data_IF_206380955853
#
_entry.id   IF_206380955853
#
_cell.length_a   1.000
_cell.length_b   1.000
_cell.length_c   1.000
_cell.angle_alpha   90.00
_cell.angle_beta   90.00
_cell.angle_gamma   90.00
#
_symmetry.space_group_name_H-M   'P 1'
#
loop_
_entity.id
_entity.type
_entity.pdbx_description
1 polymer ?
#
# COMPACT_ATOMS: atom_id res chain seq x y z
N UNK A 1 10.59 23.33 8.81
CA UNK A 1 12.36 23.21 8.58
C UNK A 1 12.75 24.63 8.30
N UNK A 2 14.15 24.73 8.41
CA UNK A 2 14.91 25.54 7.96
C UNK A 2 14.86 25.62 6.54
N UNK A 3 15.13 26.41 5.52
CA UNK A 3 15.45 26.46 4.31
C UNK A 3 16.95 25.19 3.78
N UNK A 4 16.86 24.59 4.02
CA UNK A 4 18.01 23.53 3.17
C UNK A 4 16.80 22.92 2.07
N UNK A 5 17.75 22.49 1.32
CA UNK A 5 17.08 21.85 -0.08
C UNK A 5 16.91 20.09 0.25
N UNK A 6 15.60 20.46 -0.19
CA UNK A 6 15.15 18.79 0.06
C UNK A 6 16.02 17.57 -0.41
N UNK A 7 17.01 16.61 0.15
CA UNK A 7 18.02 15.72 0.11
C UNK A 7 16.92 14.82 -0.79
N UNK A 8 17.14 14.80 -2.07
CA UNK A 8 16.90 13.74 -2.97
C UNK A 8 17.51 12.22 -3.20
N UNK A 9 18.42 12.08 -2.44
CA UNK A 9 19.60 10.79 -2.39
C UNK A 9 19.78 11.17 -0.73
N UNK A 10 20.53 9.83 -0.96
CA UNK A 10 21.08 9.09 0.60
C UNK A 10 22.28 10.22 0.99
N UNK A 11 23.19 10.96 -0.33
CA UNK A 11 24.12 11.14 -0.77
C UNK A 11 24.64 12.89 -0.42
N UNK A 12 23.10 13.19 -0.51
CA UNK A 12 23.11 14.54 -0.08
C UNK A 12 22.24 14.91 1.42
N UNK A 13 21.91 13.76 2.14
CA UNK A 13 21.85 13.63 3.82
C UNK A 13 23.21 13.81 4.19
N UNK A 14 22.54 15.15 5.44
CA UNK A 14 24.41 15.72 6.53
C UNK A 14 24.02 15.28 7.67
N UNK A 15 24.92 15.13 8.43
CA UNK A 15 24.74 15.27 9.71
C UNK A 15 24.23 16.25 10.48
N UNK A 16 24.06 17.49 10.26
CA UNK A 16 23.56 18.61 10.28
C UNK A 16 21.84 18.74 9.89
N UNK A 17 21.48 18.17 8.94
CA UNK A 17 20.10 18.12 8.55
C UNK A 17 19.19 16.90 9.64
N UNK A 18 20.04 15.36 9.23
CA UNK A 18 19.90 14.34 10.15
C UNK A 18 19.75 15.15 11.55
N UNK A 19 20.60 15.97 12.33
CA UNK A 19 20.41 16.12 13.63
C UNK A 19 18.99 16.86 13.72
N UNK A 20 18.72 17.91 12.73
CA UNK A 20 17.48 18.52 12.67
C UNK A 20 16.35 17.93 12.65
N UNK A 21 16.53 16.94 12.03
CA UNK A 21 15.34 16.22 11.67
C UNK A 21 14.60 15.30 13.00
N UNK A 22 15.65 14.66 13.59
CA UNK A 22 15.74 13.94 14.81
C UNK A 22 15.54 14.78 16.20
N UNK A 23 16.16 16.25 15.72
CA UNK A 23 15.28 17.01 17.06
C UNK A 23 14.07 17.51 16.82
N UNK A 24 13.70 17.81 15.51
CA UNK A 24 12.47 18.07 15.37
C UNK A 24 11.03 17.50 15.77
N UNK A 25 11.55 16.06 15.71
CA UNK A 25 10.49 15.11 15.82
C UNK A 25 10.57 14.95 17.32
N UNK A 26 11.64 15.20 18.38
CA UNK A 26 11.58 15.21 19.43
C UNK A 26 12.15 13.88 19.86
N UNK A 27 12.58 12.78 19.16
CA UNK A 27 13.33 11.90 19.66
C UNK A 27 14.92 11.99 19.75
N UNK A 28 15.75 12.54 19.82
CA UNK A 28 17.32 13.39 19.82
C UNK A 28 17.02 13.83 21.23
N UNK A 29 17.89 13.00 22.18
CA UNK A 29 17.94 13.40 23.58
C UNK A 29 19.04 14.28 23.42
N UNK A 30 19.03 15.88 23.31
CA UNK A 30 20.65 16.03 23.51
C UNK A 30 21.69 15.91 22.18
N UNK A 31 22.52 17.00 22.30
CA UNK A 31 24.09 16.36 21.29
C UNK A 31 23.17 16.67 19.70
N UNK A 32 24.20 15.92 18.78
CA UNK A 32 23.94 16.10 17.55
C UNK A 32 24.56 14.77 17.00
N UNK A 33 23.90 14.55 15.80
CA UNK A 33 24.31 13.72 14.77
C UNK A 33 26.01 14.10 14.02
N UNK A 34 27.00 13.47 14.14
CA UNK A 34 28.33 13.54 13.49
C UNK A 34 28.67 13.00 12.51
N UNK A 35 28.04 11.90 12.56
CA UNK A 35 27.77 10.81 10.97
C UNK A 35 26.95 9.71 11.30
N UNK A 36 26.62 9.17 9.91
CA UNK A 36 25.93 7.86 9.69
C UNK A 36 26.31 6.99 9.14
N UNK A 37 26.19 5.42 9.08
CA UNK A 37 26.19 4.29 7.89
C UNK A 37 24.94 4.47 7.10
N UNK A 38 24.98 4.43 5.85
CA UNK A 38 23.93 3.92 4.97
C UNK A 38 23.77 2.75 4.72
N UNK A 39 22.32 2.05 4.49
CA UNK A 39 22.65 0.52 3.53
C UNK A 39 21.44 0.69 2.93
N UNK A 40 21.13 0.24 1.95
CA UNK A 40 20.33 0.21 0.84
C UNK A 40 19.55 -1.13 1.28
N UNK A 41 18.23 -1.12 1.82
CA UNK A 41 17.22 -1.98 1.89
C UNK A 41 16.02 -2.05 0.79
N UNK A 42 15.12 -2.71 1.07
CA UNK A 42 13.87 -3.39 0.12
C UNK A 42 14.35 -3.40 -1.34
N UNK A 43 15.22 -3.75 -1.58
CA UNK A 43 15.78 -4.43 -3.22
C UNK A 43 14.92 -5.60 -3.70
N UNK A 44 14.02 -4.65 -4.64
CA UNK A 44 13.25 -5.70 -5.85
C UNK A 44 11.79 -5.66 -4.71
N UNK A 45 11.58 -5.04 -3.78
CA UNK A 45 10.42 -4.95 -2.87
C UNK A 45 9.60 -3.56 -3.72
N UNK A 46 10.54 -2.71 -3.62
CA UNK A 46 10.26 -0.99 -3.80
C UNK A 46 10.27 -0.53 -5.19
N UNK A 47 9.37 -0.31 -5.72
CA UNK A 47 9.43 -0.16 -7.03
C UNK A 47 9.46 2.00 -7.31
N UNK A 48 8.87 2.40 -6.33
CA UNK A 48 8.20 3.84 -6.57
C UNK A 48 9.65 4.63 -5.63
N UNK A 49 10.26 4.34 -4.74
CA UNK A 49 10.99 4.65 -3.81
C UNK A 49 12.45 3.93 -3.39
N UNK A 50 13.38 4.70 -3.31
CA UNK A 50 14.76 4.01 -2.45
C UNK A 50 15.06 4.08 -0.84
N UNK A 51 14.81 3.19 -0.75
CA UNK A 51 14.89 3.29 0.98
C UNK A 51 15.94 2.81 1.62
N UNK A 52 17.05 3.75 2.25
CA UNK A 52 17.76 3.35 3.16
C UNK A 52 17.92 3.17 4.99
N UNK A 53 18.45 2.34 5.66
CA UNK A 53 18.29 2.50 6.75
C UNK A 53 19.46 2.84 7.17
N UNK A 54 19.49 4.38 7.79
CA UNK A 54 20.26 4.78 8.16
C UNK A 54 21.04 4.43 10.15
N UNK A 55 22.31 4.43 10.02
CA UNK A 55 22.66 4.08 11.57
C UNK A 55 23.40 5.67 12.09
N UNK A 56 22.80 6.24 13.00
CA UNK A 56 23.10 7.52 12.61
C UNK A 56 24.32 7.33 13.86
N UNK A 57 25.37 8.04 14.25
CA UNK A 57 26.49 8.63 15.47
C UNK A 57 26.49 9.80 16.03
N UNK A 58 26.12 9.82 17.45
CA UNK A 58 25.37 10.66 18.48
C UNK A 58 27.13 11.64 18.88
N UNK A 59 27.07 12.09 19.04
CA UNK A 59 28.25 13.29 19.59
C UNK A 59 27.83 14.24 20.63
N UNK A 60 27.49 13.41 21.57
CA UNK A 60 26.94 13.73 23.32
C UNK A 60 25.06 13.46 22.94
N UNK A 61 24.60 12.98 23.84
CA UNK A 61 22.89 12.93 24.12
C UNK A 61 22.81 11.27 23.11
N UNK A 62 21.70 10.84 23.15
CA UNK A 62 21.20 9.62 22.58
C UNK A 62 19.86 9.55 21.65
N UNK A 63 20.09 8.84 20.59
CA UNK A 63 18.43 8.96 19.82
C UNK A 63 18.38 7.72 19.13
N UNK A 64 17.73 7.44 18.08
CA UNK A 64 17.33 5.95 17.44
C UNK A 64 18.49 5.26 17.42
N UNK A 65 18.73 4.05 17.42
CA UNK A 65 19.64 3.38 16.87
C UNK A 65 19.99 3.27 15.28
N UNK A 66 18.46 3.31 14.54
CA UNK A 66 18.27 3.19 13.26
C UNK A 66 17.29 4.13 12.97
N UNK A 67 17.18 4.27 11.48
CA UNK A 67 16.13 5.05 11.01
C UNK A 67 15.92 4.92 9.19
N UNK A 68 14.70 4.61 8.97
CA UNK A 68 14.28 4.77 7.70
C UNK A 68 14.43 5.88 6.48
N UNK A 69 15.27 6.03 5.94
CA UNK A 69 15.13 7.51 4.85
C UNK A 69 14.25 6.79 3.22
N UNK A 70 13.51 7.20 2.98
CA UNK A 70 12.99 6.91 1.88
C UNK A 70 13.13 8.70 0.99
N UNK A 71 13.87 7.98 -0.42
CA UNK A 71 13.91 9.49 -1.59
C UNK A 71 13.21 8.87 -2.68
N UNK A 72 13.22 9.49 -3.54
CA UNK A 72 12.65 9.20 -5.23
C UNK A 72 13.97 8.33 -5.73
N UNK A 73 13.50 7.76 -6.67
CA UNK A 73 13.96 6.82 -7.81
C UNK A 73 14.76 8.11 -8.38
N UNK A 74 15.77 7.66 -8.91
CA UNK A 74 16.47 8.35 -10.38
C UNK A 74 16.07 7.95 -11.77
N UNK A 75 15.12 6.87 -11.52
CA UNK A 75 14.59 6.12 -13.02
C UNK A 75 13.73 7.19 -13.60
N UNK A 76 13.30 8.13 -15.13
CA UNK A 76 12.67 8.48 -15.22
C UNK A 76 11.33 8.44 -15.62
N UNK A 77 10.87 7.01 -16.04
CA UNK A 77 9.89 6.83 -16.50
C UNK A 77 8.40 6.51 -14.83
N UNK A 78 9.61 5.77 -13.84
CA UNK A 78 9.01 5.94 -12.26
C UNK A 78 8.61 6.67 -12.02
N UNK A 79 9.58 7.89 -11.91
CA UNK A 79 9.21 9.39 -11.59
C UNK A 79 8.18 10.12 -12.33
N UNK A 80 8.20 10.03 -13.45
CA UNK A 80 7.18 10.56 -14.05
C UNK A 80 5.52 9.34 -13.96
N UNK A 81 5.58 8.82 -13.49
CA UNK A 81 4.20 7.75 -13.08
C UNK A 81 3.82 8.24 -11.52
N UNK A 82 5.12 8.28 -10.80
CA UNK A 82 4.74 9.06 -9.62
C UNK A 82 4.19 10.43 -9.54
N UNK A 83 4.41 11.51 -10.45
CA UNK A 83 4.08 12.56 -10.29
C UNK A 83 2.91 12.67 -10.99
N UNK A 84 2.38 11.67 -12.06
CA UNK A 84 1.12 11.67 -12.68
C UNK A 84 -0.08 11.05 -11.33
N UNK A 85 0.41 10.29 -11.00
CA UNK A 85 -0.14 9.94 -9.58
C UNK A 85 -0.29 10.27 -8.26
N UNK A 86 0.73 11.73 -8.64
CA UNK A 86 0.92 12.00 -7.26
C UNK A 86 0.94 11.11 -6.11
N UNK A 87 2.11 9.79 -6.13
CA UNK A 87 2.66 9.13 -5.27
C UNK A 87 3.36 9.55 -4.41
N UNK A 88 4.01 10.18 -3.83
CA UNK A 88 5.19 10.49 -3.14
C UNK A 88 4.38 12.21 -2.53
N UNK A 89 3.46 12.78 -2.82
CA UNK A 89 2.46 14.12 -2.46
C UNK A 89 1.45 13.28 -1.22
N UNK A 90 0.64 11.97 -1.63
CA UNK A 90 -0.16 11.42 -1.11
C UNK A 90 0.70 10.92 0.12
N UNK A 91 1.76 10.27 0.05
CA UNK A 91 2.54 9.64 1.33
C UNK A 91 2.49 10.38 2.08
N UNK A 92 3.32 11.47 1.80
CA UNK A 92 3.52 12.63 2.25
C UNK A 92 2.68 13.34 3.71
N UNK A 93 1.23 13.54 2.29
CA UNK A 93 -0.02 14.08 2.97
C UNK A 93 -0.35 13.10 3.98
N UNK A 94 -0.07 12.30 3.59
CA UNK A 94 -0.98 10.69 4.71
C UNK A 94 -0.64 11.21 6.01
N UNK A 95 1.01 10.82 5.90
CA UNK A 95 2.12 11.08 7.34
C UNK A 95 1.44 12.23 8.15
N UNK A 96 1.49 13.71 7.33
CA UNK A 96 1.12 14.62 8.16
C UNK A 96 -0.18 14.99 8.62
N UNK A 97 -1.37 13.98 8.54
CA UNK A 97 -2.96 14.91 8.31
C UNK A 97 -3.50 13.90 8.65
N UNK A 98 -3.06 12.00 8.47
CA UNK A 98 -4.17 11.20 8.76
C UNK A 98 -2.98 9.97 9.81
N UNK A 99 -2.11 9.93 9.55
CA UNK A 99 -1.40 8.82 10.25
C UNK A 99 -1.47 8.97 11.94
N UNK A 100 -1.53 10.02 12.66
CA UNK A 100 -1.63 10.27 13.85
C UNK A 100 -3.05 10.09 14.12
N UNK A 101 -4.15 10.07 13.13
CA UNK A 101 -5.65 9.60 13.60
C UNK A 101 -5.91 7.99 13.28
N UNK A 102 -5.23 7.68 12.38
CA UNK A 102 -5.72 5.98 12.06
C UNK A 102 -5.37 5.27 13.16
N UNK A 103 -6.19 4.13 13.57
CA UNK A 103 -6.00 3.25 14.56
C UNK A 103 -4.92 1.86 13.84
N UNK A 104 -4.52 1.68 12.71
CA UNK A 104 -3.85 0.87 12.25
C UNK A 104 -2.35 1.70 12.28
N UNK A 105 -1.76 0.93 13.05
CA UNK A 105 -0.45 1.70 13.32
C UNK A 105 0.14 1.70 12.06
N UNK A 106 1.38 2.38 11.86
CA UNK A 106 2.56 3.36 10.96
C UNK A 106 3.90 3.86 11.46
N UNK A 107 4.95 3.29 10.85
CA UNK A 107 5.74 3.88 11.36
C UNK A 107 6.01 5.27 11.62
N UNK A 108 6.51 6.24 12.89
CA UNK A 108 6.79 7.26 13.22
C UNK A 108 6.97 8.18 12.34
N UNK A 109 6.73 9.01 11.64
CA UNK A 109 7.40 10.15 10.76
C UNK A 109 8.38 10.39 11.43
N UNK A 110 9.58 10.99 11.15
CA UNK A 110 9.96 11.89 11.98
C UNK A 110 10.55 12.83 11.14
N UNK A 111 10.86 13.17 9.77
CA UNK A 111 10.54 14.36 9.07
C UNK A 111 9.98 14.16 7.69
N UNK A 112 9.94 15.19 6.96
CA UNK A 112 9.18 14.70 5.93
C UNK A 112 8.82 16.26 4.88
N UNK A 113 9.18 16.23 3.44
CA UNK A 113 9.53 17.15 2.45
C UNK A 113 9.17 16.84 1.57
N UNK A 114 8.15 17.58 0.76
CA UNK A 114 7.64 17.58 -0.44
C UNK A 114 7.53 18.76 -1.57
N UNK A 115 8.27 18.84 -2.30
CA UNK A 115 8.25 20.09 -3.29
C UNK A 115 7.40 19.70 -4.80
N UNK A 116 5.97 20.35 -4.78
CA UNK A 116 5.32 19.86 -5.97
C UNK A 116 5.54 20.55 -7.32
N UNK A 117 6.39 21.57 -7.10
CA UNK A 117 6.83 21.45 -8.67
C UNK A 117 7.62 20.95 -9.28
N UNK A 118 9.07 20.10 -8.42
CA UNK A 118 10.00 19.51 -9.02
C UNK A 118 9.65 17.90 -8.27
N UNK A 119 8.77 17.11 -7.83
CA UNK A 119 7.94 16.47 -7.28
C UNK A 119 9.25 15.76 -6.39
N UNK A 120 10.36 16.82 -5.98
CA UNK A 120 11.22 15.78 -5.07
C UNK A 120 10.91 15.82 -3.47
N UNK A 121 11.61 14.70 -2.88
CA UNK A 121 10.43 14.36 -1.35
C UNK A 121 11.49 13.62 -0.52
N UNK A 122 11.33 13.74 0.46
CA UNK A 122 11.84 12.95 1.36
C UNK A 122 10.97 12.46 2.64
N UNK A 123 11.22 11.30 2.96
CA UNK A 123 10.33 10.77 4.67
C UNK A 123 11.65 10.34 5.07
N UNK A 124 11.62 10.52 6.48
CA UNK A 124 12.31 9.60 7.58
C UNK A 124 11.12 9.02 8.52
N UNK A 125 11.37 8.03 8.52
CA UNK A 125 10.32 7.20 9.24
C UNK A 125 11.83 6.46 10.46
N UNK A 126 10.24 5.84 11.64
CA UNK A 126 10.90 5.02 12.35
C UNK A 126 11.49 3.90 11.90
N UNK A 127 12.26 3.06 11.66
CA UNK A 127 12.80 1.60 11.74
C UNK A 127 12.04 0.26 12.62
N UNK A 128 11.59 0.11 11.86
CA UNK A 128 10.72 -1.23 12.41
C UNK A 128 11.48 -2.69 11.93
N UNK A 129 12.96 -2.38 12.16
CA UNK A 129 13.69 -3.37 12.56
C UNK A 129 13.54 -4.26 13.65
N UNK A 130 12.34 -4.24 15.15
CA UNK A 130 12.41 -5.44 15.51
C UNK A 130 10.64 -6.11 15.28
N UNK A 131 10.06 -5.72 14.32
CA UNK A 131 8.69 -6.34 13.67
C UNK A 131 8.90 -7.60 13.10
N UNK A 132 8.04 -8.09 13.12
CA UNK A 132 8.05 -9.88 11.82
C UNK A 132 7.12 -9.39 11.03
N UNK A 133 7.92 -10.03 9.63
CA UNK A 133 8.28 -9.49 8.25
C UNK A 133 7.57 -10.90 7.73
N UNK A 134 6.43 -11.43 7.49
CA UNK A 134 5.99 -12.63 6.66
C UNK A 134 5.66 -12.48 5.20
N UNK A 135 6.15 -13.53 4.27
CA UNK A 135 6.49 -13.18 2.81
C UNK A 135 5.45 -13.57 2.41
N UNK A 136 4.76 -12.67 1.52
CA UNK A 136 3.66 -12.80 0.48
C UNK A 136 4.37 -14.39 0.11
N UNK A 137 5.05 -15.05 -0.60
CA UNK A 137 5.09 -16.08 -1.31
C UNK A 137 4.40 -17.34 -0.22
N UNK A 138 4.78 -16.98 0.60
CA UNK A 138 4.08 -18.58 1.88
C UNK A 138 2.79 -18.11 2.69
N UNK A 139 2.37 -16.45 2.24
CA UNK A 139 0.80 -16.21 2.20
C UNK A 139 0.70 -16.20 4.15
N UNK A 140 -0.56 -15.02 4.43
CA UNK A 140 -0.42 -14.51 5.91
C UNK A 140 -1.22 -15.85 6.44
N UNK A 141 -0.23 -16.01 7.84
CA UNK A 141 -1.24 -16.88 8.73
C UNK A 141 -2.36 -16.12 9.31
N UNK A 142 -3.70 -17.46 9.55
CA UNK A 142 -4.86 -16.94 10.01
C UNK A 142 -5.20 -16.07 10.85
N UNK A 143 -3.87 -16.21 12.40
CA UNK A 143 -4.21 -15.15 13.25
C UNK A 143 -4.14 -14.39 13.10
N UNK A 144 -2.77 -14.03 12.09
CA UNK A 144 -1.99 -12.65 11.59
C UNK A 144 -3.32 -11.59 10.27
N UNK A 145 -3.97 -13.15 9.51
CA UNK A 145 -4.63 -12.39 8.90
C UNK A 145 -6.34 -11.74 9.21
N UNK A 146 -6.83 -12.37 10.65
CA UNK A 146 -7.97 -11.89 11.38
C UNK A 146 -7.38 -10.51 12.39
N UNK A 147 -6.14 -10.46 12.60
CA UNK A 147 -5.75 -8.96 13.21
C UNK A 147 -5.41 -8.09 12.12
N UNK A 148 -4.80 -8.62 11.05
CA UNK A 148 -5.14 -7.39 9.50
C UNK A 148 -6.06 -7.04 9.30
N UNK A 149 -6.99 -7.61 9.13
CA UNK A 149 -8.65 -7.52 8.54
C UNK A 149 -9.33 -6.09 9.75
N UNK A 150 -8.65 -7.33 11.31
CA UNK A 150 -9.35 -6.07 11.94
C UNK A 150 -9.23 -4.82 12.48
N UNK A 151 -7.97 -4.73 12.13
CA UNK A 151 -6.65 -3.04 12.03
C UNK A 151 -7.33 -2.23 11.18
N UNK A 152 -7.32 -3.02 9.97
CA UNK A 152 -7.79 -2.75 8.49
C UNK A 152 -9.38 -1.70 8.80
N UNK A 153 -10.49 -2.64 8.98
CA UNK A 153 -11.91 -2.44 9.43
C UNK A 153 -11.77 -1.13 10.93
N UNK A 154 -11.03 -1.24 11.67
CA UNK A 154 -10.65 0.32 12.21
C UNK A 154 -10.18 1.48 12.01
N UNK A 155 -9.43 1.38 10.87
CA UNK A 155 -9.20 2.02 10.06
C UNK A 155 -9.94 3.00 9.20
N UNK A 156 -10.26 1.95 8.53
CA UNK A 156 -11.65 2.45 7.78
C UNK A 156 -12.62 3.37 8.11
N UNK A 157 -13.42 2.71 9.62
CA UNK A 157 -14.25 3.26 10.59
C UNK A 157 -13.90 4.80 11.38
N UNK A 158 -12.37 5.06 11.09
CA UNK A 158 -12.22 6.47 11.56
C UNK A 158 -12.15 7.72 10.16
N UNK A 159 -12.10 6.97 9.31
CA UNK A 159 -12.43 7.92 8.35
C UNK A 159 -13.68 7.67 7.26
N UNK A 160 -14.60 6.52 8.13
CA UNK A 160 -15.85 6.16 6.74
C UNK A 160 -16.66 7.79 6.80
N UNK A 161 -16.77 8.36 5.81
CA UNK A 161 -17.31 9.37 5.19
C UNK A 161 -17.41 10.36 6.07
N UNK A 162 -16.25 10.82 6.74
CA UNK A 162 -15.42 11.79 7.33
C UNK A 162 -15.81 13.20 7.12
N UNK A 163 -15.91 13.91 7.38
CA UNK A 163 -16.21 15.03 6.99
C UNK A 163 -14.72 15.99 6.84
N UNK A 164 -13.45 15.36 7.28
CA UNK A 164 -12.31 15.30 7.34
C UNK A 164 -11.62 15.79 5.20
N UNK A 165 -12.34 14.54 4.81
CA UNK A 165 -12.59 15.15 3.26
C UNK A 165 -12.59 15.95 2.33
N UNK A 166 -13.69 17.35 2.86
CA UNK A 166 -13.68 18.52 2.45
C UNK A 166 -12.64 19.37 3.14
N UNK A 167 -11.82 19.45 4.41
CA UNK A 167 -10.75 19.75 4.65
C UNK A 167 -9.34 19.29 4.75
N UNK A 168 -8.99 19.16 5.80
CA UNK A 168 -7.16 18.54 5.97
C UNK A 168 -7.08 17.59 4.95
N UNK A 169 -8.02 16.65 4.64
CA UNK A 169 -8.14 15.32 3.65
C UNK A 169 -8.70 15.48 2.39
N UNK A 170 -8.45 17.24 1.83
CA UNK A 170 -8.85 17.52 0.63
C UNK A 170 -7.58 17.25 -0.72
N UNK A 171 -6.43 16.75 -0.23
CA UNK A 171 -5.51 16.13 -1.15
C UNK A 171 -6.20 14.86 -1.51
N UNK A 172 -6.79 13.94 -0.75
CA UNK A 172 -7.14 12.65 -1.10
C UNK A 172 -8.31 12.47 -1.94
N UNK A 173 -7.94 12.26 -3.63
CA UNK A 173 -8.67 11.63 -4.33
C UNK A 173 -9.47 10.95 -4.97
N UNK A 174 -10.76 10.67 -4.96
CA UNK A 174 -11.54 9.86 -5.25
C UNK A 174 -10.73 8.45 -6.13
N UNK A 175 -10.53 7.18 -5.71
CA UNK A 175 -10.26 6.27 -6.75
C UNK A 175 -10.68 6.87 -8.38
N UNK A 176 -11.33 6.89 -8.40
CA UNK A 176 -12.13 6.89 -10.02
C UNK A 176 -11.78 8.63 -10.15
N UNK A 177 -11.60 9.44 -9.67
CA UNK A 177 -10.59 10.41 -10.22
C UNK A 177 -9.64 10.42 -11.00
N UNK A 178 -9.85 11.09 -12.23
CA UNK A 178 -8.60 11.13 -13.26
C UNK A 178 -7.41 11.51 -12.66
N UNK A 179 -6.08 11.06 -13.15
CA UNK A 179 -5.78 10.12 -14.58
C UNK A 179 -6.07 8.64 -13.74
N UNK A 180 -6.40 8.31 -12.37
CA UNK A 180 -6.20 7.36 -12.14
C UNK A 180 -7.02 5.73 -12.85
N UNK A 181 -8.35 6.12 -13.11
CA UNK A 181 -8.33 4.91 -13.68
C UNK A 181 -8.02 4.77 -15.45
N UNK A 182 -7.91 6.20 -15.73
CA UNK A 182 -7.20 5.66 -17.04
C UNK A 182 -5.73 5.18 -17.40
N UNK A 183 -4.85 5.62 -16.34
CA UNK A 183 -3.63 5.09 -16.16
C UNK A 183 -3.72 3.43 -15.84
N UNK A 184 -4.32 2.67 -14.94
CA UNK A 184 -4.87 1.28 -14.62
C UNK A 184 -5.40 0.69 -16.39
N UNK A 185 -5.95 1.42 -16.70
CA UNK A 185 -6.92 1.46 -18.44
C UNK A 185 -5.56 0.69 -19.55
N UNK A 186 -4.63 1.93 -19.15
CA UNK A 186 -3.68 1.82 -20.09
C UNK A 186 -2.47 1.16 -19.46
N UNK A 187 -2.31 1.12 -18.05
CA UNK A 187 -1.08 -0.12 -17.96
C UNK A 187 -1.67 -1.64 -17.91
N UNK A 188 -2.74 -1.98 -17.83
CA UNK A 188 -3.15 -3.13 -18.72
C UNK A 188 -3.21 -3.64 -19.89
N UNK A 189 -3.75 -2.39 -20.56
CA UNK A 189 -3.68 -2.28 -22.05
C UNK A 189 -2.08 -2.70 -22.41
N UNK A 190 -1.06 -2.08 -22.31
CA UNK A 190 -0.04 -2.14 -22.79
C UNK A 190 0.85 -3.94 -22.27
N UNK A 191 0.14 -3.71 -21.22
CA UNK A 191 0.69 -5.04 -19.98
C UNK A 191 0.56 -6.49 -20.49
N UNK A 192 -0.98 -6.65 -21.48
CA UNK A 192 -1.83 -7.77 -21.56
C UNK A 192 -0.53 -8.95 -22.22
N UNK A 193 -0.36 -8.17 -23.78
CA UNK A 193 0.60 -9.24 -24.77
C UNK A 193 2.12 -9.35 -24.01
N UNK A 194 2.57 -8.53 -23.74
CA UNK A 194 3.54 -8.95 -22.78
C UNK A 194 3.64 -9.95 -21.70
N UNK A 195 2.50 -9.74 -20.68
CA UNK A 195 2.13 -10.79 -19.88
C UNK A 195 1.49 -12.30 -19.91
N UNK A 196 0.94 -12.20 -20.97
CA UNK A 196 0.60 -13.15 -21.50
C UNK A 196 1.72 -14.16 -22.52
N UNK A 197 3.00 -13.63 -22.64
CA UNK A 197 3.98 -14.38 -23.04
C UNK A 197 5.15 -14.97 -22.09
N UNK A 198 4.72 -14.18 -20.49
CA UNK A 198 5.40 -14.61 -19.64
C UNK A 198 4.57 -15.63 -18.77
N UNK A 199 3.64 -15.40 -18.75
CA UNK A 199 1.97 -16.10 -17.88
C UNK A 199 1.28 -16.52 -18.28
N UNK A 200 1.37 -17.00 -20.00
CA UNK A 200 -0.05 -17.64 -20.28
C UNK A 200 -0.46 -18.69 -20.39
N UNK A 201 0.51 -19.33 -19.76
CA UNK A 201 0.69 -21.00 -19.50
C UNK A 201 -0.34 -21.13 -18.19
N UNK A 202 -0.64 -20.13 -17.19
CA UNK A 202 -1.31 -20.16 -16.32
C UNK A 202 -2.83 -19.64 -16.81
N UNK A 203 -2.99 -18.36 -17.99
CA UNK A 203 -4.27 -18.06 -18.02
C UNK A 203 -5.06 -18.98 -19.17
N UNK A 204 -5.96 -19.57 -18.54
CA UNK A 204 -6.64 -20.83 -19.67
C UNK A 204 -7.93 -19.21 -20.18
N UNK A 205 -9.12 -20.22 -20.86
CA UNK A 205 -9.63 -19.25 -22.01
C UNK A 205 -10.22 -18.31 -21.61
N UNK A 206 -11.13 -18.73 -19.86
CA UNK A 206 -11.96 -18.01 -19.36
C UNK A 206 -11.31 -16.94 -18.80
N UNK A 207 -9.82 -17.15 -18.30
CA UNK A 207 -9.70 -15.93 -17.86
C UNK A 207 -8.82 -15.17 -19.05
N UNK A 208 -8.51 -15.63 -20.06
CA UNK A 208 -8.05 -15.10 -21.24
C UNK A 208 -9.34 -14.42 -21.81
N UNK A 209 -10.48 -14.45 -21.92
CA UNK A 209 -11.70 -13.96 -22.00
C UNK A 209 -11.73 -12.38 -20.93
N UNK A 210 -11.93 -12.36 -20.17
CA UNK A 210 -12.19 -11.46 -18.91
C UNK A 210 -10.85 -10.64 -19.14
N UNK A 211 -9.35 -10.98 -19.75
CA UNK A 211 -8.04 -10.08 -19.16
C UNK A 211 -8.57 -9.46 -21.15
N UNK A 212 -8.85 -9.51 -22.01
CA UNK A 212 -8.43 -9.35 -23.04
C UNK A 212 -10.05 -7.89 -22.91
N UNK A 213 -11.57 -8.30 -22.28
CA UNK A 213 -12.54 -7.02 -22.13
C UNK A 213 -11.57 -6.53 -20.91
N UNK A 214 -11.01 -6.45 -20.00
CA UNK A 214 -10.88 -5.74 -18.31
C UNK A 214 -10.82 -4.51 -18.97
N UNK A 215 -9.69 -3.87 -20.01
CA UNK A 215 -9.11 -2.87 -20.34
C UNK A 215 -10.41 -2.09 -20.07
N UNK A 216 -11.32 -2.57 -21.22
CA UNK A 216 -12.71 -1.61 -21.49
C UNK A 216 -13.84 -1.32 -20.57
N UNK A 217 -13.62 -1.62 -19.46
CA UNK A 217 -14.28 -1.52 -18.58
C UNK A 217 -13.83 -1.65 -16.92
N UNK A 218 -12.44 -1.24 -16.86
CA UNK A 218 -11.79 -0.88 -15.83
C UNK A 218 -12.20 0.45 -14.95
N UNK A 219 -12.68 1.63 -16.16
CA UNK A 219 -12.96 2.96 -15.18
C UNK A 219 -14.44 2.82 -14.38
N UNK A 220 -15.22 1.84 -15.42
CA UNK A 220 -16.66 1.37 -14.63
C UNK A 220 -16.61 0.47 -13.35
N UNK A 221 -15.34 -0.47 -13.00
CA UNK A 221 -15.01 -1.37 -11.98
C UNK A 221 -14.93 -0.50 -11.07
N UNK A 222 -14.15 0.71 -12.07
CA UNK A 222 -13.35 1.75 -10.20
C UNK A 222 -14.40 2.69 -9.50
N UNK A 223 -15.91 2.76 -10.27
CA UNK A 223 -16.52 3.78 -10.07
C UNK A 223 -17.81 3.60 -9.18
N UNK A 224 -17.56 4.11 -7.72
CA UNK A 224 -18.70 3.59 -6.75
C UNK A 224 -19.78 4.97 -5.96
N UNK A 225 -20.23 5.88 -7.36
CA UNK A 225 -20.53 7.16 -6.90
C UNK A 225 -21.45 7.06 -5.68
N UNK A 226 -22.04 5.97 -5.37
CA UNK A 226 -23.18 5.63 -4.09
C UNK A 226 -23.11 5.24 -3.27
N UNK A 227 -21.77 4.46 -3.25
CA UNK A 227 -21.20 4.09 -1.91
C UNK A 227 -20.60 4.79 -1.05
N UNK A 228 -20.87 4.69 0.40
CA UNK A 228 -19.84 5.34 1.48
C UNK A 228 -18.60 5.23 0.89
N UNK A 229 -17.70 5.64 1.30
CA UNK A 229 -16.13 5.93 1.19
C UNK A 229 -15.41 6.19 2.40
N UNK A 230 -14.17 5.56 2.12
CA UNK A 230 -13.16 6.08 3.50
C UNK A 230 -11.99 6.11 2.28
N UNK A 231 -11.10 6.36 3.94
CA UNK A 231 -9.38 6.61 3.22
C UNK A 231 -8.76 5.03 2.88
N UNK A 232 -8.79 4.14 2.04
CA UNK A 232 -8.24 2.97 1.53
C UNK A 232 -6.53 3.63 1.69
N UNK A 233 -5.72 2.12 1.65
CA UNK A 233 -4.46 2.43 1.86
C UNK A 233 -3.81 2.31 0.06
N UNK A 234 -5.10 1.29 -0.61
CA UNK A 234 -4.82 0.86 -2.29
C UNK A 234 -3.88 -0.06 -1.97
N UNK A 235 -2.79 -0.39 -1.46
CA UNK A 235 -2.01 -1.50 -1.39
C UNK A 235 -1.50 -2.34 0.02
N UNK A 236 -2.83 -2.58 0.04
CA UNK A 236 -2.96 -3.39 1.34
C UNK A 236 -2.89 -4.89 1.34
N UNK A 237 -1.29 -5.02 0.82
CA UNK A 237 -0.92 -6.37 1.27
C UNK A 237 0.01 -6.44 1.83
N UNK A 238 0.41 -8.29 1.98
CA UNK A 238 1.63 -8.83 2.96
C UNK A 238 2.87 -8.47 3.04
N UNK A 239 3.31 -8.03 1.92
CA UNK A 239 4.63 -7.97 1.78
C UNK A 239 4.92 -5.60 2.04
N UNK A 240 3.69 -5.10 2.33
CA UNK A 240 3.33 -3.44 3.26
C UNK A 240 2.91 -4.01 4.82
N UNK A 241 2.81 -4.94 5.26
CA UNK A 241 2.40 -4.85 6.62
C UNK A 241 3.37 -5.80 7.56
N UNK A 242 3.85 -5.30 8.69
CA UNK A 242 5.03 -5.60 9.81
C UNK A 242 3.89 -6.27 11.04
N UNK A 243 4.67 -6.79 11.58
CA UNK A 243 4.05 -7.70 13.16
C UNK A 243 4.64 -7.47 14.09
N UNK A 244 3.74 -7.01 15.69
CA UNK A 244 4.60 -6.84 17.00
C UNK A 244 3.92 -8.01 17.80
N UNK A 245 4.06 -8.91 18.17
CA UNK A 245 3.55 -9.73 19.01
C UNK A 245 3.01 -9.23 20.50
N UNK A 246 1.93 -8.61 21.02
CA UNK A 246 1.83 -8.25 22.23
C UNK A 246 0.55 -9.42 23.07
N UNK A 247 1.03 -9.10 24.54
CA UNK A 247 -0.04 -10.17 25.26
C UNK A 247 -1.86 -10.37 25.11
N UNK A 248 -1.64 -8.88 24.28
CA UNK A 248 -3.08 -8.88 24.02
C UNK A 248 -3.70 -8.88 22.42
N UNK A 249 -2.72 -9.35 21.56
CA UNK A 249 -2.72 -9.96 20.78
C UNK A 249 -1.97 -9.23 19.48
N UNK A 250 -1.45 -9.63 18.38
CA UNK A 250 -0.47 -8.95 17.07
C UNK A 250 -0.91 -7.52 16.71
N UNK A 251 -0.06 -6.19 16.88
CA UNK A 251 -0.15 -5.52 15.86
C UNK A 251 0.18 -5.68 14.82
N UNK A 252 -0.78 -4.91 14.34
CA UNK A 252 -0.25 -4.61 12.55
C UNK A 252 0.21 -2.96 12.03
N UNK A 253 1.19 -2.96 11.27
CA UNK A 253 1.84 -1.98 11.41
C UNK A 253 2.09 -1.46 9.51
N UNK A 254 1.25 -1.08 9.19
CA UNK A 254 1.33 -0.96 7.90
C UNK A 254 2.25 0.22 7.27
N UNK A 255 2.64 0.05 6.43
CA UNK A 255 3.70 1.15 5.21
C UNK A 255 3.35 1.40 3.88
N UNK A 256 4.03 2.13 3.68
CA UNK A 256 3.56 2.44 1.87
C UNK A 256 2.29 3.25 1.29
N UNK A 257 2.05 3.77 1.66
CA UNK A 257 0.63 5.23 2.03
C UNK A 257 0.41 5.83 0.54
N UNK A 258 1.32 5.31 -0.12
CA UNK A 258 1.56 6.17 -1.87
C UNK A 258 0.65 6.35 -2.80
N UNK A 259 -0.42 4.74 -2.61
CA UNK A 259 -1.55 4.64 -3.55
C UNK A 259 -2.74 4.90 -3.09
N UNK A 260 -2.48 5.77 -1.66
CA UNK A 260 -3.94 5.85 -0.85
C UNK A 260 -4.83 6.67 -1.51
N UNK A 261 -6.39 6.29 -1.24
CA UNK A 261 -6.99 6.74 -2.10
C UNK A 261 -8.59 7.04 -1.39
N UNK A 262 -9.66 7.82 -1.50
CA UNK A 262 -11.02 7.42 -1.59
C UNK A 262 -11.50 6.53 -1.99
N UNK A 263 -12.41 5.65 -1.85
CA UNK A 263 -13.13 4.42 -2.23
C UNK A 263 -13.30 3.82 -1.27
N UNK A 264 -14.60 2.52 -1.55
CA UNK A 264 -14.98 1.59 -1.05
C UNK A 264 -14.14 0.73 0.48
N UNK A 265 -14.41 0.21 1.46
CA UNK A 265 -13.48 0.08 1.93
C UNK A 265 -13.66 -1.39 1.71
N UNK A 266 -14.33 -1.80 1.06
CA UNK A 266 -13.93 -3.82 0.28
C UNK A 266 -12.85 -4.01 -0.42
N UNK A 267 -12.29 -2.54 -0.99
CA UNK A 267 -11.83 -2.06 -1.95
C UNK A 267 -9.64 -2.99 -1.51
N UNK A 268 -9.14 -2.95 -0.03
CA UNK A 268 -8.29 -3.14 0.83
C UNK A 268 -8.30 -4.57 0.71
N UNK A 269 -9.95 -4.50 1.54
CA UNK A 269 -10.30 -6.14 2.07
C UNK A 269 -10.12 -6.96 1.25
N UNK A 270 -10.58 -6.89 -0.45
CA UNK A 270 -11.04 -7.86 -1.41
C UNK A 270 -9.22 -7.99 -2.14
N UNK A 271 -8.24 -6.40 -1.82
CA UNK A 271 -7.13 -6.64 -2.51
C UNK A 271 -6.32 -8.22 -1.50
N UNK A 272 -6.29 -7.95 0.27
CA UNK A 272 -5.71 -8.45 1.02
C UNK A 272 -6.03 -9.98 0.75
N UNK A 273 -7.16 -10.31 1.23
CA UNK A 273 -7.75 -11.63 1.26
C UNK A 273 -7.49 -12.60 -0.13
N UNK A 274 -7.78 -11.70 -1.44
CA UNK A 274 -7.20 -12.35 -2.60
C UNK A 274 -5.88 -12.49 -3.28
N UNK A 275 -5.34 -11.69 -2.45
CA UNK A 275 -3.70 -11.25 -2.54
C UNK A 275 -2.66 -12.17 -1.59
N UNK A 276 -2.75 -12.12 -0.39
CA UNK A 276 -2.16 -12.14 0.72
C UNK A 276 -1.96 -13.59 1.30
N UNK A 277 -3.33 -14.30 1.35
CA UNK A 277 -3.58 -15.32 1.87
C UNK A 277 -3.57 -16.73 0.72
N UNK A 278 -3.19 -17.70 0.74
CA UNK A 278 -3.48 -19.45 0.62
C UNK A 278 -4.46 -19.34 -0.23
N UNK A 279 -4.66 -19.93 -1.40
CA UNK A 279 -6.34 -20.03 -1.80
C UNK A 279 -6.57 -20.87 -0.37
N UNK A 280 -6.29 -22.25 -0.26
CA UNK A 280 -6.44 -22.95 0.87
C UNK A 280 -7.19 -21.99 2.54
N UNK A 281 -6.20 -21.21 3.07
CA UNK A 281 -6.42 -20.45 3.77
C UNK A 281 -7.63 -19.06 3.71
N UNK A 282 -7.81 -18.74 2.29
CA UNK A 282 -8.71 -18.01 1.95
C UNK A 282 -9.76 -18.58 2.11
N UNK A 283 -10.24 -20.26 1.28
CA UNK A 283 -11.48 -20.54 1.27
C UNK A 283 -11.63 -20.65 2.70
N UNK A 284 -10.88 -21.18 3.95
CA UNK A 284 -11.02 -21.76 4.89
C UNK A 284 -11.66 -20.57 5.97
N UNK A 285 -11.62 -19.87 5.53
CA UNK A 285 -11.52 -18.41 6.69
C UNK A 285 -12.09 -17.05 5.84
N UNK A 286 -12.37 -16.82 4.67
CA UNK A 286 -13.02 -16.02 3.98
C UNK A 286 -14.46 -15.42 4.53
N UNK A 287 -15.06 -16.15 4.80
CA UNK A 287 -16.71 -15.79 5.43
C UNK A 287 -16.33 -15.36 6.86
N UNK A 288 -15.75 -15.93 7.53
CA UNK A 288 -15.23 -15.54 8.97
C UNK A 288 -14.42 -13.85 8.58
N UNK A 289 -13.30 -13.54 7.74
CA UNK A 289 -12.68 -12.47 7.33
C UNK A 289 -13.48 -11.58 7.90
N UNK A 290 -15.06 -11.73 6.33
CA UNK A 290 -15.64 -10.84 5.71
C UNK A 290 -16.27 -10.51 7.44
N UNK A 291 -17.03 -11.13 7.73
CA UNK A 291 -17.43 -10.86 9.41
C UNK A 291 -17.12 -10.17 10.36
N UNK A 292 -15.66 -10.39 10.51
CA UNK A 292 -15.09 -9.65 11.48
C UNK A 292 -14.92 -7.82 11.08
N UNK A 293 -14.63 -7.81 9.63
CA UNK A 293 -14.44 -6.36 8.85
C UNK A 293 -16.25 -5.94 9.22
N UNK A 294 -16.90 -6.50 9.09
CA UNK A 294 -18.10 -5.93 9.47
C UNK A 294 -18.58 -5.72 10.55
N UNK A 295 -18.39 -6.39 11.47
CA UNK A 295 -18.86 -6.57 12.89
C UNK A 295 -18.17 -5.49 13.45
N UNK A 296 -16.42 -5.28 12.85
CA UNK A 296 -15.85 -4.14 13.54
C UNK A 296 -16.52 -2.66 13.23
N UNK A 297 -16.99 -2.55 12.03
CA UNK A 297 -17.95 -0.95 11.29
C UNK A 297 -18.97 -1.07 12.33
N UNK A 298 -19.62 -2.28 12.25
CA UNK A 298 -21.15 -2.19 13.24
C UNK A 298 -21.00 -1.78 14.46
N UNK A 299 -19.74 -1.66 15.34
CA UNK A 299 -19.25 -1.87 16.70
C UNK A 299 -19.18 0.01 16.65
N UNK A 300 -18.67 0.53 15.54
CA UNK A 300 -18.57 1.91 15.49
C UNK A 300 -20.08 2.48 15.36
N UNK A 301 -21.28 2.18 15.07
CA UNK A 301 -22.63 2.44 14.35
C UNK A 301 -22.50 2.56 12.57
N UNK A 302 -21.53 1.97 12.14
CA UNK A 302 -21.26 2.05 10.53
C UNK A 302 -22.35 0.76 10.21
N UNK A 303 -23.18 0.68 9.70
CA UNK A 303 -24.24 -0.48 8.83
C UNK A 303 -23.27 -0.69 7.28
N UNK A 304 -22.76 -1.74 7.26
CA UNK A 304 -22.55 -2.05 5.96
C UNK A 304 -22.66 -3.49 5.67
N UNK A 305 -24.26 -3.70 4.72
CA UNK A 305 -24.90 -5.13 4.83
C UNK A 305 -24.27 -6.10 3.89
N UNK A 306 -24.84 -7.32 4.63
CA UNK A 306 -23.64 -8.54 3.73
C UNK A 306 -23.71 -8.45 2.37
N UNK A 307 -24.64 -8.25 1.85
CA UNK A 307 -25.00 -8.51 0.36
C UNK A 307 -24.33 -7.44 -0.17
N UNK A 308 -24.34 -5.94 0.34
CA UNK A 308 -23.87 -5.15 -0.15
C UNK A 308 -21.99 -5.33 -0.12
N UNK A 309 -22.05 -5.65 0.74
CA UNK A 309 -20.34 -5.76 1.04
C UNK A 309 -19.45 -6.97 0.33
N UNK A 310 -20.63 -8.01 0.26
CA UNK A 310 -20.08 -9.22 -0.43
C UNK A 310 -19.91 -8.80 -2.17
N UNK A 311 -21.00 -7.68 -3.05
CA UNK A 311 -20.78 -7.64 -4.14
C UNK A 311 -19.81 -6.73 -4.25
N UNK A 312 -19.48 -5.49 -3.08
CA UNK A 312 -18.42 -4.84 -3.15
C UNK A 312 -16.88 -5.25 -3.30
N UNK A 313 -16.68 -6.80 -2.45
CA UNK A 313 -16.31 -7.47 -2.15
C UNK A 313 -15.36 -8.08 -3.56
N UNK A 314 -16.26 -8.90 -3.81
CA UNK A 314 -15.95 -9.85 -4.98
C UNK A 314 -16.04 -8.73 -6.74
N UNK A 315 -16.29 -7.33 -6.55
CA UNK A 315 -16.36 -6.59 -7.82
C UNK A 315 -14.79 -6.20 -7.50
N UNK A 316 -14.29 -6.00 -6.52
CA UNK A 316 -12.57 -5.70 -5.77
C UNK A 316 -11.53 -6.94 -6.27
N UNK A 317 -12.33 -8.04 -5.80
CA UNK A 317 -11.48 -9.47 -5.95
C UNK A 317 -11.26 -9.18 -7.67
N UNK A 318 -12.05 -9.15 -8.31
CA UNK A 318 -11.91 -8.95 -10.44
C UNK A 318 -11.06 -8.06 -10.58
N UNK A 319 -11.19 -6.93 -9.91
CA UNK A 319 -10.56 -5.41 -10.15
C UNK A 319 -8.85 -5.96 -10.00
N UNK A 320 -8.49 -6.55 -8.63
CA UNK A 320 -7.44 -7.20 -8.81
C UNK A 320 -6.37 -8.07 -9.78
N UNK A 321 -7.30 -8.82 -10.79
CA UNK A 321 -6.37 -8.98 -11.71
C UNK A 321 -5.57 -8.01 -12.67
N UNK A 322 -5.95 -6.77 -12.44
CA UNK A 322 -5.05 -5.86 -12.99
C UNK A 322 -3.54 -5.91 -12.27
N UNK A 323 -3.13 -6.29 -11.38
CA UNK A 323 -1.93 -6.36 -10.48
C UNK A 323 -0.84 -7.37 -10.84
N UNK A 324 -0.98 -8.33 -11.23
CA UNK A 324 -0.21 -9.64 -11.74
C UNK A 324 -0.13 -9.54 -13.47
N UNK A 325 -1.24 -9.00 -14.20
CA UNK A 325 -0.74 -8.37 -15.51
C UNK A 325 -0.10 -7.22 -15.78
N UNK A 326 -0.41 -6.53 -15.00
CA UNK A 326 0.66 -5.20 -14.67
C UNK A 326 1.83 -5.38 -14.71
N UNK A 327 1.85 -5.91 -13.15
CA UNK A 327 3.37 -6.26 -12.82
C UNK A 327 3.91 -7.45 -13.21
N UNK A 328 3.30 -8.00 -14.40
CA UNK A 328 4.02 -9.75 -14.88
C UNK A 328 4.15 -9.05 -16.78
N UNK A 329 3.71 -8.10 -17.19
CA UNK A 329 4.30 -7.40 -18.29
C UNK A 329 4.69 -5.66 -18.65
N UNK A 330 4.69 -5.14 -17.46
CA UNK A 330 5.10 -4.06 -17.43
C UNK A 330 6.86 -3.64 -16.57
N UNK A 331 6.93 -4.54 -15.59
CA UNK A 331 8.12 -4.74 -14.82
C UNK A 331 9.15 -5.52 -15.84
N UNK A 332 10.46 -5.41 -15.49
CA UNK A 332 11.58 -5.92 -15.79
C UNK A 332 11.82 -6.89 -14.40
N UNK A 333 11.62 -8.35 -14.93
CA UNK A 333 11.22 -9.29 -13.44
C UNK A 333 12.86 -9.49 -13.73
N UNK A 334 13.40 -8.65 -12.73
CA UNK A 334 15.33 -8.95 -12.57
C UNK A 334 15.47 -9.83 -11.82
N UNK A 335 14.55 -10.62 -11.11
CA UNK A 335 14.68 -12.11 -10.37
C UNK A 335 13.80 -13.13 -10.27
N UNK A 336 13.95 -14.18 -9.82
CA UNK A 336 13.10 -15.81 -9.20
C UNK A 336 12.20 -15.12 -8.39
N UNK A 337 12.16 -14.05 -7.52
CA UNK A 337 11.29 -14.29 -6.52
C UNK A 337 9.80 -13.01 -7.43
N UNK A 338 10.26 -12.71 -8.12
CA UNK A 338 9.33 -11.47 -8.80
C UNK A 338 8.71 -11.83 -9.93
N UNK A 339 9.59 -12.88 -10.45
CA UNK A 339 8.58 -14.33 -11.19
C UNK A 339 7.26 -14.93 -10.84
N UNK A 340 7.58 -15.89 -9.25
CA UNK A 340 6.83 -16.44 -8.53
C UNK A 340 5.71 -15.62 -7.89
N UNK A 341 6.21 -14.72 -8.08
CA UNK A 341 5.30 -13.42 -6.54
C UNK A 341 4.46 -12.97 -7.88
N UNK A 342 4.52 -12.77 -9.18
CA UNK A 342 3.45 -12.38 -10.34
C UNK A 342 2.85 -13.65 -10.31
N UNK A 343 2.86 -14.94 -10.77
CA UNK A 343 2.39 -16.45 -11.06
C UNK A 343 1.82 -16.94 -9.92
N UNK A 344 2.07 -16.70 -8.04
CA UNK A 344 1.56 -17.01 -7.33
C UNK A 344 0.03 -15.81 -7.07
N UNK A 345 0.71 -14.66 -7.26
CA UNK A 345 -1.14 -13.44 -7.34
C UNK A 345 -1.79 -13.73 -8.33
N UNK A 346 -1.59 -14.07 -10.04
CA UNK A 346 -2.54 -15.10 -10.70
C UNK A 346 -3.12 -15.45 -10.35
N UNK A 347 -2.47 -16.68 -9.60
CA UNK A 347 -3.04 -18.15 -9.51
C UNK A 347 -4.04 -17.96 -8.26
N UNK A 348 -4.14 -16.76 -7.06
CA UNK A 348 -4.91 -16.99 -6.13
C UNK A 348 -5.86 -15.56 -6.23
N UNK A 349 -5.92 -14.84 -7.47
CA UNK A 349 -6.86 -14.05 -7.56
C UNK A 349 -7.43 -14.80 -8.89
N UNK A 350 -7.20 -15.51 -9.49
CA UNK A 350 -7.88 -16.32 -10.42
C UNK A 350 -8.49 -17.40 -9.66
N UNK A 351 -8.14 -18.06 -8.42
CA UNK A 351 -9.08 -18.90 -7.91
C UNK A 351 -10.12 -18.51 -7.04
N UNK A 352 -9.67 -16.86 -6.68
CA UNK A 352 -10.93 -15.67 -6.14
C UNK A 352 -11.57 -16.08 -6.75
N UNK A 353 -11.16 -15.85 -8.18
CA UNK A 353 -12.24 -14.70 -9.16
C UNK A 353 -13.83 -16.33 -9.44
N UNK A 354 -13.03 -16.86 -9.53
CA UNK A 354 -14.34 -18.25 -9.94
C UNK A 354 -14.76 -19.09 -8.61
N UNK A 355 -14.05 -19.04 -7.17
CA UNK A 355 -14.69 -19.41 -5.71
C UNK A 355 -16.03 -18.21 -5.45
N UNK A 356 -15.86 -17.27 -5.98
CA UNK A 356 -17.13 -16.03 -5.66
C UNK A 356 -18.08 -15.45 -6.84
N UNK A 357 -17.75 -16.27 -8.02
CA UNK A 357 -18.60 -15.88 -9.15
C UNK A 357 -17.97 -14.41 -9.71
N UNK A 358 -17.02 -14.05 -9.33
CA UNK A 358 -17.14 -12.33 -9.32
C UNK A 358 -17.10 -12.21 -10.79
N UNK A 359 -16.59 -12.67 -12.05
CA UNK A 359 -16.58 -12.90 -13.46
C UNK A 359 -18.30 -12.49 -13.73
N UNK A 360 -18.82 -12.31 -13.48
CA UNK A 360 -20.75 -12.33 -13.37
C UNK A 360 -20.97 -10.94 -13.10
N UNK A 361 -19.60 -10.53 -12.54
CA UNK A 361 -20.07 -8.57 -11.92
C UNK A 361 -19.20 -7.26 -13.20
N UNK A 362 -18.57 -8.39 -14.26
CA UNK A 362 -17.95 -7.84 -15.08
C UNK A 362 -19.16 -6.96 -15.81
N UNK A 363 -18.91 -5.28 -16.08
CA UNK A 363 -19.55 -4.74 -16.73
C UNK A 363 -19.98 -4.76 -18.31
#
# INVERSE_FOLDING_TARGET
MPAHAIPTTVEQVTPAWLTDALKGSGVLDGGTVTGFDAELIGQGVGIMGLLHRLTPTYGGGSGPATVVLKTPVEHEMTRFLARTFQFYGKEIAFYRTAADRSPLTTPRCLASAHDPESDDFVLLLEDLGDAEVHNQLDGCPPDLAEAAVCALARHHTEFWETPSFGKELSWLPYGWDPPMPQGVQQGVTMAWEPFLAGFGDHVDDDIRAIGERFPSVVEEMMYFPEKPTTLVHGDYRLDNLFFRRHEDGPEVIAIDWQICVRTVGAYDLGYFLSQSLTTENRRAHEERLLDVYRSTLAEAGIDYPTDELLEDYRRTVLFCLCYPIQAGGSIELVNERAVQLVGLMLDRVVAAIRDLDAASLMP
#
